data_IF_527696641229
#
_entry.id   IF_527696641229
#
_cell.length_a   1.000
_cell.length_b   1.000
_cell.length_c   1.000
_cell.angle_alpha   90.00
_cell.angle_beta   90.00
_cell.angle_gamma   90.00
#
_symmetry.space_group_name_H-M   'P 1'
#
loop_
_entity.id
_entity.type
_entity.pdbx_description
1 polymer ?
#
# COMPACT_ATOMS: atom_id res chain seq x y z
N UNK A 1 6.72 -2.24 -0.94
CA UNK A 1 7.60 -3.90 -1.17
C UNK A 1 7.18 -4.71 -0.01
N UNK A 2 7.45 -4.50 1.43
CA UNK A 2 6.60 -5.34 2.75
C UNK A 2 5.64 -6.22 2.32
N UNK A 3 4.14 -5.22 2.02
CA UNK A 3 3.09 -5.96 1.96
C UNK A 3 3.20 -6.84 1.01
N UNK A 4 3.84 -6.19 -0.20
CA UNK A 4 3.40 -7.63 -1.30
C UNK A 4 4.54 -9.20 -1.03
N UNK A 5 5.68 -8.79 -0.23
CA UNK A 5 6.44 -9.80 0.53
C UNK A 5 5.58 -10.96 1.07
N UNK A 6 4.68 -10.08 2.12
CA UNK A 6 3.94 -10.89 2.94
C UNK A 6 2.64 -11.76 2.31
N UNK A 7 1.77 -10.82 1.15
CA UNK A 7 0.94 -11.32 0.56
C UNK A 7 1.96 -12.35 -0.45
N UNK A 8 2.51 -12.32 -1.07
CA UNK A 8 3.55 -13.05 -2.14
C UNK A 8 3.16 -14.19 -0.89
N UNK A 9 3.90 -14.02 0.05
CA UNK A 9 4.20 -14.94 0.88
C UNK A 9 2.83 -16.03 1.16
N UNK A 10 1.98 -15.51 1.82
CA UNK A 10 0.68 -16.31 1.77
C UNK A 10 -0.29 -16.95 0.61
N UNK A 11 -0.29 -16.05 -0.45
CA UNK A 11 -0.74 -16.59 -1.43
C UNK A 11 -0.03 -17.93 -2.19
N UNK A 12 1.70 -17.73 -2.01
CA UNK A 12 2.26 -18.96 -2.48
C UNK A 12 2.16 -20.25 -1.22
N UNK A 13 2.09 -20.03 -0.14
CA UNK A 13 2.80 -20.75 0.70
C UNK A 13 1.38 -21.63 1.24
N UNK A 14 0.21 -20.17 1.54
CA UNK A 14 -1.21 -20.94 2.07
C UNK A 14 -2.27 -21.31 1.49
N UNK A 15 -2.56 -20.03 0.07
CA UNK A 15 -3.21 -20.09 -0.72
C UNK A 15 -2.94 -20.61 -1.74
N UNK A 16 -1.98 -21.07 -2.17
CA UNK A 16 -1.50 -22.03 -3.39
C UNK A 16 -2.21 -21.32 -4.57
N UNK A 17 -2.19 -19.67 -4.71
CA UNK A 17 -2.48 -19.18 -5.82
C UNK A 17 -1.59 -18.21 -6.13
N UNK A 18 -1.32 -18.94 -7.32
CA UNK A 18 -0.10 -18.45 -8.22
C UNK A 18 -0.63 -17.04 -8.95
N UNK A 19 -1.51 -16.94 -9.43
CA UNK A 19 -2.28 -15.99 -10.76
C UNK A 19 -1.98 -14.28 -9.67
N UNK A 20 -2.60 -14.64 -8.29
CA UNK A 20 -2.42 -13.59 -7.71
C UNK A 20 -1.37 -13.32 -6.70
N UNK A 21 -0.27 -13.87 -7.15
CA UNK A 21 0.97 -13.99 -6.27
C UNK A 21 2.02 -13.24 -7.70
N UNK A 22 1.97 -13.93 -8.90
CA UNK A 22 2.04 -13.23 -10.13
C UNK A 22 1.86 -10.91 -9.98
N UNK A 23 0.69 -11.15 -9.87
CA UNK A 23 -0.44 -9.95 -9.97
C UNK A 23 -0.25 -8.87 -8.99
N UNK A 24 0.15 -9.21 -7.70
CA UNK A 24 0.90 -8.65 -6.61
C UNK A 24 2.23 -8.05 -6.95
N UNK A 25 3.12 -8.98 -8.07
CA UNK A 25 4.80 -8.67 -8.08
C UNK A 25 4.54 -7.41 -9.24
N UNK A 26 3.56 -7.72 -10.38
CA UNK A 26 3.52 -6.89 -11.10
C UNK A 26 2.90 -5.60 -10.45
N UNK A 27 1.99 -5.57 -9.83
CA UNK A 27 1.91 -4.24 -9.16
C UNK A 27 2.80 -3.59 -8.48
N UNK A 28 4.20 -4.29 -7.93
CA UNK A 28 4.79 -3.51 -7.08
C UNK A 28 5.94 -2.85 -8.47
N UNK A 29 5.92 -4.10 -9.68
CA UNK A 29 6.98 -3.63 -10.73
C UNK A 29 6.58 -2.08 -11.63
N UNK A 30 5.17 -2.03 -11.29
CA UNK A 30 4.49 -0.83 -11.94
C UNK A 30 4.57 0.40 -10.80
N UNK A 31 4.49 0.29 -9.91
CA UNK A 31 4.60 1.40 -8.81
C UNK A 31 6.42 1.50 -8.92
N UNK A 32 7.16 0.85 -9.54
CA UNK A 32 8.61 1.26 -9.01
C UNK A 32 9.02 1.92 -10.31
N UNK A 33 8.60 1.48 -11.31
CA UNK A 33 8.14 2.14 -13.20
C UNK A 33 7.57 3.63 -12.66
N UNK A 34 6.96 4.45 -11.61
CA UNK A 34 6.84 5.43 -11.35
C UNK A 34 7.48 6.30 -10.35
N UNK A 35 8.82 5.72 -9.83
CA UNK A 35 9.36 6.26 -9.12
C UNK A 35 10.27 7.03 -9.49
N UNK A 36 10.63 8.11 -9.54
CA UNK A 36 10.69 9.18 -10.52
C UNK A 36 12.30 9.29 -9.44
N UNK A 37 13.60 10.32 -10.05
CA UNK A 37 14.46 10.62 -9.07
C UNK A 37 16.02 9.54 -9.44
N UNK A 38 16.92 10.08 -9.27
CA UNK A 38 18.08 9.35 -9.10
C UNK A 38 19.40 9.33 -8.06
N UNK A 39 18.75 10.23 -7.05
CA UNK A 39 19.41 9.96 -5.84
C UNK A 39 19.88 8.65 -4.84
N UNK A 40 20.50 8.65 -3.98
CA UNK A 40 21.49 7.69 -3.76
C UNK A 40 20.36 6.48 -2.99
N UNK A 41 19.01 7.30 -2.20
CA UNK A 41 18.02 6.81 -1.75
C UNK A 41 17.45 6.12 -2.75
N UNK A 42 16.90 6.50 -3.65
CA UNK A 42 15.72 6.24 -4.83
C UNK A 42 16.66 5.05 -5.80
N UNK A 43 17.74 4.94 -5.90
CA UNK A 43 18.84 4.02 -5.90
C UNK A 43 18.63 2.65 -5.29
N UNK A 44 18.64 3.08 -4.03
CA UNK A 44 19.15 2.03 -2.74
C UNK A 44 17.31 1.21 -3.01
N UNK A 45 16.29 2.13 -2.85
CA UNK A 45 15.33 1.61 -3.02
C UNK A 45 14.81 0.75 -4.26
N UNK A 46 15.20 1.43 -5.08
CA UNK A 46 14.96 0.36 -6.46
C UNK A 46 15.43 -0.50 -6.57
N UNK A 47 16.88 -1.03 -6.27
CA UNK A 47 18.02 -1.88 -5.82
C UNK A 47 16.73 -3.21 -5.13
N UNK A 48 16.28 -2.75 -3.73
CA UNK A 48 16.05 -3.45 -3.19
C UNK A 48 14.41 -4.25 -3.19
N UNK A 49 13.90 -3.37 -3.88
CA UNK A 49 12.61 -3.81 -4.97
C UNK A 49 12.75 -4.50 -6.00
N UNK A 50 13.87 -4.62 -6.78
CA UNK A 50 14.32 -5.27 -8.03
C UNK A 50 14.93 -6.83 -7.25
N UNK A 51 15.53 -6.70 -5.93
CA UNK A 51 16.00 -7.97 -5.93
C UNK A 51 14.56 -8.68 -5.08
N UNK A 52 13.78 -8.06 -4.31
CA UNK A 52 13.11 -8.61 -3.51
C UNK A 52 11.91 -9.23 -4.78
N UNK A 53 11.87 -8.66 -5.85
CA UNK A 53 10.50 -8.77 -7.10
C UNK A 53 10.93 -10.11 -8.02
N UNK A 54 12.71 -10.03 -7.99
CA UNK A 54 13.04 -11.72 -8.49
C UNK A 54 12.79 -12.72 -7.87
N UNK A 55 13.04 -12.44 -6.30
CA UNK A 55 13.26 -13.66 -5.63
C UNK A 55 11.50 -14.52 -4.98
N UNK A 56 10.66 -12.75 -5.18
CA UNK A 56 9.26 -13.45 -5.10
C UNK A 56 9.16 -14.82 -5.84
N UNK A 57 9.71 -13.99 -7.11
CA UNK A 57 8.74 -14.71 -8.24
C UNK A 57 10.43 -16.43 -8.75
N UNK A 58 11.05 -16.85 -8.10
CA UNK A 58 11.82 -17.97 -7.93
C UNK A 58 10.72 -18.99 -7.77
N UNK A 59 9.92 -19.16 -6.78
CA UNK A 59 9.13 -20.54 -6.76
C UNK A 59 8.39 -20.77 -8.21
N UNK A 60 8.33 -19.64 -9.02
CA UNK A 60 7.37 -19.88 -10.51
C UNK A 60 8.57 -19.88 -11.63
N UNK A 61 9.24 -19.31 -11.56
CA UNK A 61 10.63 -19.36 -12.99
C UNK A 61 11.92 -18.88 -12.29
N UNK A 62 12.56 -20.56 -11.50
CA UNK A 62 13.81 -20.32 -10.73
C UNK A 62 14.80 -20.06 -11.49
N UNK A 63 14.83 -20.68 -12.31
CA UNK A 63 16.29 -20.60 -13.80
C UNK A 63 16.31 -19.02 -14.02
N UNK A 64 15.33 -18.24 -14.46
CA UNK A 64 15.30 -16.90 -14.63
C UNK A 64 15.61 -15.90 -13.66
N UNK A 65 14.94 -16.63 -12.27
CA UNK A 65 15.06 -15.88 -11.27
C UNK A 65 16.72 -15.55 -10.82
N UNK A 66 17.21 -16.96 -10.80
CA UNK A 66 18.76 -17.00 -10.48
C UNK A 66 19.36 -16.35 -11.40
N UNK A 67 18.92 -16.53 -12.43
CA UNK A 67 20.29 -15.36 -13.31
C UNK A 67 19.72 -14.30 -13.23
N UNK A 68 18.87 -13.64 -13.23
CA UNK A 68 18.62 -11.97 -13.05
C UNK A 68 19.14 -11.29 -11.40
N UNK A 69 18.83 -12.39 -10.15
CA UNK A 69 19.72 -12.53 -8.83
C UNK A 69 20.91 -12.22 -9.16
N UNK A 70 21.95 -13.30 -10.22
CA UNK A 70 23.17 -13.06 -9.87
C UNK A 70 23.60 -12.13 -10.73
N UNK A 71 23.00 -11.24 -11.26
CA UNK A 71 23.21 -9.81 -12.08
C UNK A 71 22.94 -8.73 -11.05
N UNK A 72 21.78 -8.96 -10.29
CA UNK A 72 21.41 -7.53 -9.30
C UNK A 72 22.26 -7.58 -7.98
N UNK A 73 22.50 -8.95 -7.41
CA UNK A 73 23.88 -9.05 -7.01
C UNK A 73 24.66 -10.65 -6.68
N UNK A 74 25.94 -9.63 -7.19
CA UNK A 74 26.99 -10.39 -7.40
C UNK A 74 27.51 -10.97 -6.87
N UNK A 75 27.65 -12.47 -6.66
CA UNK A 75 28.06 -13.14 -5.66
C UNK A 75 27.22 -14.02 -4.01
N UNK A 76 25.86 -13.37 -4.06
CA UNK A 76 24.66 -13.71 -2.93
C UNK A 76 23.85 -14.56 -3.54
N UNK A 77 23.67 -15.71 -2.60
CA UNK A 77 22.77 -16.66 -2.76
C UNK A 77 21.05 -16.23 -2.89
N UNK A 78 20.39 -16.83 -4.19
CA UNK A 78 19.07 -16.27 -3.95
C UNK A 78 18.51 -16.71 -3.13
N UNK A 79 17.44 -15.63 -2.09
CA UNK A 79 16.74 -16.03 -0.60
C UNK A 79 15.69 -15.85 -0.77
N UNK A 80 14.36 -16.46 0.01
CA UNK A 80 12.91 -15.71 0.18
C UNK A 80 12.94 -13.99 1.05
N UNK A 81 12.97 -13.39 0.22
CA UNK A 81 12.84 -12.11 0.91
C UNK A 81 11.72 -11.61 2.26
N UNK A 82 12.75 -11.60 3.31
CA UNK A 82 12.09 -11.23 4.78
C UNK A 82 11.08 -10.00 4.75
N UNK A 83 9.72 -10.07 5.09
CA UNK A 83 9.20 -8.21 5.39
C UNK A 83 9.58 -8.03 6.66
N UNK A 84 9.91 -6.68 6.59
CA UNK A 84 10.03 -5.50 7.94
C UNK A 84 8.94 -5.33 8.16
N UNK A 85 8.84 -5.85 9.88
CA UNK A 85 7.87 -5.66 10.43
C UNK A 85 7.23 -4.08 10.39
N UNK A 86 8.39 -3.19 10.54
CA UNK A 86 8.27 -1.81 11.14
C UNK A 86 7.95 -1.02 9.96
N UNK A 87 8.08 -1.89 8.28
CA UNK A 87 7.90 -0.94 7.63
C UNK A 87 6.63 -1.02 6.90
N UNK A 88 6.03 -2.37 7.64
CA UNK A 88 4.41 -2.40 7.71
C UNK A 88 3.22 -1.85 8.35
N UNK A 89 3.89 -1.19 9.31
CA UNK A 89 3.26 -0.30 10.05
C UNK A 89 2.73 1.13 9.48
N UNK A 90 1.71 1.38 9.03
CA UNK A 90 1.05 2.22 8.63
C UNK A 90 0.96 3.87 9.72
N UNK A 91 1.88 5.11 9.18
CA UNK A 91 1.81 6.11 9.82
C UNK A 91 0.22 6.64 9.48
N UNK A 92 -0.37 6.47 8.12
CA UNK A 92 -1.03 7.24 7.54
C UNK A 92 -2.30 5.88 7.06
N UNK A 93 -3.34 5.94 7.10
CA UNK A 93 -4.74 5.66 6.74
C UNK A 93 -5.41 6.79 5.64
N UNK A 94 -5.77 5.54 4.51
CA UNK A 94 -6.62 6.52 3.86
C UNK A 94 -8.22 5.86 4.11
N UNK A 95 -9.00 6.98 4.03
CA UNK A 95 -10.60 7.01 4.42
C UNK A 95 -11.00 7.67 3.52
N UNK A 96 -12.11 6.82 3.11
CA UNK A 96 -13.23 7.37 2.30
C UNK A 96 -14.29 8.25 2.54
N UNK A 97 -14.58 9.40 2.85
CA UNK A 97 -15.59 10.51 2.87
C UNK A 97 -16.97 10.31 2.01
N UNK A 98 -17.73 9.95 3.03
CA UNK A 98 -19.54 9.95 2.49
C UNK A 98 -20.05 10.81 2.83
N UNK A 99 -20.97 11.39 1.69
CA UNK A 99 -21.82 12.76 2.42
C UNK A 99 -23.52 11.89 1.71
N UNK A 100 -24.24 11.84 2.67
CA UNK A 100 -25.30 11.01 2.52
C UNK A 100 -25.28 9.54 2.06
N UNK A 101 -24.20 8.87 2.13
CA UNK A 101 -23.94 7.69 1.53
C UNK A 101 -23.30 7.66 -0.14
N UNK A 102 -22.79 8.50 -0.34
CA UNK A 102 -22.25 8.96 -1.61
C UNK A 102 -20.62 9.05 -1.29
N UNK A 103 -20.08 8.17 -1.80
CA UNK A 103 -18.51 8.86 -2.13
C UNK A 103 -18.29 9.96 -2.59
N UNK A 104 -17.34 10.76 -1.91
CA UNK A 104 -17.00 12.11 -2.58
C UNK A 104 -15.59 12.73 -2.31
N UNK A 105 -14.42 11.60 -1.81
CA UNK A 105 -13.00 11.80 -2.25
C UNK A 105 -12.53 11.07 -1.00
N UNK A 106 -11.43 10.94 -1.29
CA UNK A 106 -10.60 10.29 -0.37
C UNK A 106 -9.63 11.68 1.24
N UNK A 107 -9.83 10.96 2.02
CA UNK A 107 -9.05 11.60 3.24
C UNK A 107 -8.00 10.81 3.46
N UNK A 108 -6.34 11.09 3.90
CA UNK A 108 -5.56 10.61 4.45
C UNK A 108 -5.25 11.02 6.14
N UNK A 109 -5.51 9.94 6.99
CA UNK A 109 -5.70 10.67 8.29
C UNK A 109 -4.74 9.48 9.34
N UNK A 110 -3.58 9.88 10.53
CA UNK A 110 -2.66 9.61 10.88
C UNK A 110 -3.33 7.60 10.88
N UNK A 111 -2.69 7.09 11.03
CA UNK A 111 -2.86 5.35 11.68
C UNK A 111 -3.67 5.38 12.79
N UNK A 112 -2.92 6.37 13.85
CA UNK A 112 -3.27 6.23 15.13
C UNK A 112 -4.34 7.62 15.67
N UNK A 113 -4.85 8.27 14.38
CA UNK A 113 -5.91 9.04 14.81
C UNK A 113 -6.97 8.90 15.69
N UNK A 114 -7.38 9.37 16.34
CA UNK A 114 -8.51 8.83 17.49
C UNK A 114 -9.74 9.82 16.26
N UNK A 115 -10.57 9.27 17.18
CA UNK A 115 -12.26 9.19 16.10
C UNK A 115 -12.49 10.96 16.13
N UNK A 116 -12.35 11.47 17.01
CA UNK A 116 -12.56 13.14 16.73
C UNK A 116 -11.34 13.78 16.09
N UNK A 117 -10.34 13.13 15.76
CA UNK A 117 -9.48 13.96 14.51
C UNK A 117 -9.73 13.25 13.10
N UNK A 118 -10.26 12.13 13.27
CA UNK A 118 -10.85 11.63 11.75
C UNK A 118 -12.29 12.54 11.56
N UNK A 119 -12.96 12.97 12.29
CA UNK A 119 -14.34 13.47 11.95
C UNK A 119 -13.80 15.23 12.09
N UNK A 120 -12.74 15.43 12.38
CA UNK A 120 -12.27 17.17 12.23
C UNK A 120 -11.83 17.11 10.65
N UNK A 121 -10.80 16.16 9.83
CA UNK A 121 -9.91 15.91 9.12
C UNK A 121 -10.94 15.54 8.36
N UNK A 122 -11.70 14.78 8.36
CA UNK A 122 -12.84 14.39 7.47
C UNK A 122 -14.06 15.72 6.90
N UNK A 123 -14.36 16.32 7.82
CA UNK A 123 -15.19 17.61 7.64
C UNK A 123 -14.33 18.88 7.33
N UNK A 124 -13.16 18.59 7.46
CA UNK A 124 -12.05 20.06 6.59
C UNK A 124 -11.95 19.77 5.55
N UNK A 125 -12.21 18.72 4.63
CA UNK A 125 -11.69 17.68 3.29
C UNK A 125 -12.61 18.84 1.90
N UNK A 126 -12.00 19.21 1.41
CA UNK A 126 -12.83 19.76 -0.14
C UNK A 126 -14.15 19.58 -0.31
N UNK A 127 -13.83 18.17 -0.05
CA UNK A 127 -15.35 17.40 -0.19
C UNK A 127 -16.32 17.13 0.34
N UNK A 128 -16.49 17.42 1.51
CA UNK A 128 -17.29 17.50 2.62
C UNK A 128 -17.95 18.77 2.67
N UNK A 129 -16.78 20.12 2.78
CA UNK A 129 -17.17 21.71 2.88
C UNK A 129 -17.84 21.97 1.43
N UNK A 130 -17.40 20.96 0.74
CA UNK A 130 -18.30 20.84 -0.75
C UNK A 130 -19.98 21.24 -0.84
N UNK A 131 -20.10 20.15 0.33
CA UNK A 131 -21.75 19.89 0.45
C UNK A 131 -22.28 20.28 1.50
N UNK A 132 -21.63 20.68 2.84
CA UNK A 132 -21.62 21.00 3.78
C UNK A 132 -22.63 22.48 3.52
N UNK A 133 -22.10 23.60 2.49
CA UNK A 133 -22.57 24.64 2.42
C UNK A 133 -22.63 25.85 3.33
N UNK A 134 -21.84 25.42 4.60
CA UNK A 134 -21.74 26.38 5.90
C UNK A 134 -22.55 25.76 6.58
N UNK A 135 -23.05 24.87 6.63
CA UNK A 135 -24.32 24.13 7.45
C UNK A 135 -23.37 22.80 8.47
N UNK A 136 -23.69 22.42 9.97
CA UNK A 136 -23.08 21.79 10.63
C UNK A 136 -23.61 20.02 10.34
N UNK A 137 -22.90 19.28 10.60
CA UNK A 137 -23.91 17.88 9.94
C UNK A 137 -24.80 17.77 11.39
N UNK A 138 -25.58 16.97 10.75
CA UNK A 138 -26.22 16.22 11.68
C UNK A 138 -25.83 14.59 12.57
N UNK A 139 -24.96 14.41 11.86
CA UNK A 139 -24.46 13.05 12.53
C UNK A 139 -23.05 13.02 11.65
N UNK A 140 -21.92 12.71 12.17
CA UNK A 140 -20.62 12.02 11.47
C UNK A 140 -20.64 10.67 12.06
N UNK A 141 -20.62 9.39 10.90
CA UNK A 141 -20.29 7.89 11.79
C UNK A 141 -18.83 7.84 10.78
N UNK A 142 -17.60 7.17 11.78
CA UNK A 142 -16.62 7.14 11.48
C UNK A 142 -16.65 5.25 11.26
N UNK A 143 -16.33 4.93 10.94
CA UNK A 143 -15.94 3.26 10.33
C UNK A 143 -14.57 3.53 10.41
N UNK A 144 -13.86 3.09 11.92
CA UNK A 144 -12.33 2.67 11.46
C UNK A 144 -11.53 2.40 10.26
N UNK A 145 -10.80 2.54 9.99
CA UNK A 145 -9.54 1.96 8.87
C UNK A 145 -10.85 2.00 7.56
N UNK A 146 -11.65 2.69 7.28
CA UNK A 146 -12.73 2.02 5.75
C UNK A 146 -13.12 3.53 5.57
N UNK A 147 -14.08 4.38 6.24
CA UNK A 147 -14.54 5.44 5.61
C UNK A 147 -15.57 6.21 6.90
N UNK A 148 -15.85 7.32 6.33
CA UNK A 148 -16.53 8.11 7.51
C UNK A 148 -18.14 8.54 6.15
N UNK A 149 -18.52 8.68 7.16
CA UNK A 149 -19.90 8.50 6.59
C UNK A 149 -20.89 10.33 7.35
N UNK A 150 -21.06 11.53 6.51
CA UNK A 150 -20.95 12.42 7.04
C UNK A 150 -22.43 12.50 6.42
N UNK A 151 -23.63 12.67 7.40
CA UNK A 151 -24.95 12.96 7.20
C UNK A 151 -25.73 14.67 7.70
N UNK A 152 -26.02 14.95 6.33
CA UNK A 152 -26.77 16.40 6.68
C UNK A 152 -28.28 16.23 7.09
#
# INVERSE_FOLDING_TARGET
>A
LHQTIQKVGDDIERRKQFNTAIAAVMELMNALAKLDGDDATTRSVRQEVLEAAVALLAPIAPHIAESLYAELKPGAALAWPAADEAALVRDEIELMPQVNGKLRGQIRVAAAADKAAIETAALASDAAQKYLEGQPPKKVVVVPGRLVNIVL
#
